data_IF_155920329105
#
_entry.id   IF_155920329105
#
_cell.length_a   1.000
_cell.length_b   1.000
_cell.length_c   1.000
_cell.angle_alpha   90.00
_cell.angle_beta   90.00
_cell.angle_gamma   90.00
#
_symmetry.space_group_name_H-M   'P 1'
#
loop_
_entity.id
_entity.type
_entity.pdbx_description
1 polymer ?
#
# COMPACT_ATOMS: atom_id res chain seq x y z
N UNK A 1 -10.77 36.13 46.53
CA UNK A 1 -9.89 35.87 45.37
C UNK A 1 -8.52 34.89 44.64
N UNK A 2 -8.37 34.28 46.28
CA UNK A 2 -7.52 32.89 45.69
C UNK A 2 -8.42 31.65 44.93
N UNK A 3 -9.77 31.33 45.22
CA UNK A 3 -10.12 30.31 44.38
C UNK A 3 -10.60 30.55 42.90
N UNK A 4 -10.22 31.84 42.35
CA UNK A 4 -10.62 32.26 41.18
C UNK A 4 -9.40 32.23 40.33
N UNK A 5 -8.52 32.09 40.84
CA UNK A 5 -6.88 32.60 40.25
C UNK A 5 -6.48 30.48 40.02
N UNK A 6 -6.81 29.86 41.46
CA UNK A 6 -6.91 28.35 40.76
C UNK A 6 -7.98 27.60 39.94
N UNK A 7 -9.11 28.19 39.47
CA UNK A 7 -9.82 27.59 38.27
C UNK A 7 -9.32 28.06 37.44
N UNK A 8 -8.34 29.37 37.19
CA UNK A 8 -8.13 29.15 35.79
C UNK A 8 -6.44 28.94 35.62
N UNK A 9 -5.91 28.61 36.77
CA UNK A 9 -4.87 27.58 36.43
C UNK A 9 -4.95 26.09 35.81
N UNK A 10 -5.53 25.74 36.48
CA UNK A 10 -6.57 24.33 36.69
C UNK A 10 -7.09 24.56 34.67
N UNK A 11 -7.52 24.95 34.35
CA UNK A 11 -8.22 25.68 33.15
C UNK A 11 -7.01 25.18 31.76
N UNK A 12 -5.82 26.14 32.24
CA UNK A 12 -4.57 26.43 31.35
C UNK A 12 -3.76 24.71 31.61
N UNK A 13 -3.76 24.04 32.14
CA UNK A 13 -3.24 22.99 32.15
C UNK A 13 -3.98 21.87 31.32
N UNK A 14 -5.25 21.75 31.70
CA UNK A 14 -6.20 20.66 30.50
C UNK A 14 -5.57 21.28 29.26
N UNK A 15 -5.79 22.05 28.68
CA UNK A 15 -5.30 22.91 27.35
C UNK A 15 -4.12 22.23 27.05
N UNK A 16 -3.19 22.19 27.56
CA UNK A 16 -1.60 22.16 27.61
C UNK A 16 -1.23 20.05 26.99
N UNK A 17 -2.16 19.46 27.45
CA UNK A 17 -2.42 17.90 27.26
C UNK A 17 -2.84 17.96 26.20
N UNK A 18 -3.85 18.69 25.68
CA UNK A 18 -4.55 17.81 23.82
C UNK A 18 -3.56 18.58 22.85
N UNK A 19 -2.20 18.98 23.06
CA UNK A 19 -2.06 19.14 21.86
C UNK A 19 -0.40 17.97 21.53
N UNK A 20 -0.36 17.58 22.12
CA UNK A 20 0.66 16.36 22.14
C UNK A 20 0.48 15.39 21.33
N UNK A 21 -0.62 15.23 20.97
CA UNK A 21 -0.98 13.83 20.12
C UNK A 21 -1.05 13.79 19.10
N UNK A 22 -0.88 15.41 17.96
CA UNK A 22 -1.00 15.33 16.77
C UNK A 22 0.23 15.11 16.13
N UNK A 23 1.39 15.68 17.00
CA UNK A 23 2.76 15.62 16.49
C UNK A 23 3.35 14.40 16.26
N UNK A 24 2.90 13.38 17.41
CA UNK A 24 3.48 11.81 17.27
C UNK A 24 3.34 11.13 16.43
N UNK A 25 1.09 11.18 15.45
CA UNK A 25 1.26 10.90 14.19
C UNK A 25 1.90 10.74 13.14
N UNK A 26 2.28 12.64 12.81
CA UNK A 26 2.78 12.83 11.89
C UNK A 26 4.05 12.45 11.61
N UNK A 27 4.77 12.16 13.26
CA UNK A 27 6.55 11.95 13.06
C UNK A 27 6.71 10.44 12.83
N UNK A 28 5.56 9.43 13.68
CA UNK A 28 5.00 8.15 12.72
C UNK A 28 5.21 7.69 11.11
N UNK A 29 4.72 8.67 10.97
CA UNK A 29 3.97 8.16 9.74
C UNK A 29 5.33 9.11 8.75
N UNK A 30 5.68 10.29 8.97
CA UNK A 30 7.28 10.80 8.43
C UNK A 30 8.24 9.55 8.07
N UNK A 31 8.33 9.09 9.56
CA UNK A 31 9.61 7.64 9.51
C UNK A 31 9.05 6.47 8.26
N UNK A 32 7.70 6.48 9.07
CA UNK A 32 7.53 4.96 7.79
C UNK A 32 7.44 5.05 6.59
N UNK A 33 7.37 6.24 5.87
CA UNK A 33 7.22 6.87 4.61
C UNK A 33 8.60 6.89 4.26
N UNK A 34 9.66 7.37 5.30
CA UNK A 34 11.01 7.42 4.64
C UNK A 34 11.51 5.65 4.38
N UNK A 35 11.25 5.33 5.37
CA UNK A 35 11.45 3.52 5.30
C UNK A 35 10.97 3.09 3.97
N UNK A 36 9.91 3.42 3.84
CA UNK A 36 9.33 2.72 2.72
C UNK A 36 9.92 3.58 1.47
N UNK A 37 10.38 4.60 1.21
CA UNK A 37 10.71 5.17 0.11
C UNK A 37 12.18 4.33 0.05
N UNK A 38 13.07 4.08 1.01
CA UNK A 38 14.59 3.92 1.27
C UNK A 38 14.13 2.12 0.73
N UNK A 39 12.83 1.54 1.03
CA UNK A 39 13.17 0.42 0.81
C UNK A 39 12.75 -0.39 -1.04
N UNK A 40 11.71 0.77 -1.39
CA UNK A 40 11.12 0.70 -2.50
C UNK A 40 12.60 1.10 -3.69
N UNK A 41 13.16 1.98 -3.19
CA UNK A 41 14.72 2.22 -3.45
C UNK A 41 14.15 3.32 -5.74
N UNK A 42 13.85 2.31 -6.45
CA UNK A 42 13.30 2.01 -7.85
C UNK A 42 12.27 2.51 -7.88
N UNK A 43 11.30 2.21 -7.24
CA UNK A 43 9.42 2.37 -7.30
C UNK A 43 8.99 3.68 -7.41
N UNK A 44 8.25 4.12 -8.54
CA UNK A 44 8.21 5.68 -8.20
C UNK A 44 6.60 5.67 -7.01
N UNK A 45 7.05 6.72 -5.78
CA UNK A 45 6.04 6.76 -4.70
C UNK A 45 5.76 8.05 -4.62
N UNK A 46 4.28 8.55 -4.46
CA UNK A 46 3.97 9.71 -4.67
C UNK A 46 4.09 10.63 -3.27
N UNK A 47 4.48 11.97 -3.44
CA UNK A 47 5.01 12.24 -2.02
C UNK A 47 3.66 12.70 -1.39
N UNK A 48 2.39 12.69 -1.75
CA UNK A 48 1.39 12.47 -1.06
C UNK A 48 0.46 11.57 -0.38
N UNK A 49 1.12 10.65 -0.97
CA UNK A 49 0.76 9.38 -0.31
C UNK A 49 0.33 9.32 1.17
N UNK A 50 -0.58 8.46 1.85
CA UNK A 50 -0.71 8.02 3.34
C UNK A 50 -0.76 7.04 3.55
N UNK A 51 0.52 6.55 3.99
CA UNK A 51 0.26 4.92 3.91
C UNK A 51 -0.27 4.27 4.95
N UNK A 52 -1.02 3.28 5.03
CA UNK A 52 -1.48 2.55 5.13
C UNK A 52 -0.61 1.23 5.97
N UNK A 53 -0.65 1.63 7.29
CA UNK A 53 0.91 0.42 7.78
C UNK A 53 0.25 -1.06 8.13
N UNK A 54 -0.90 -1.02 8.50
CA UNK A 54 -1.37 -2.44 8.62
C UNK A 54 -1.69 -3.43 8.01
N UNK A 55 -1.23 -2.43 6.07
CA UNK A 55 -2.33 -3.36 5.15
C UNK A 55 -0.65 -3.24 4.44
N UNK A 56 0.91 -3.30 4.72
CA UNK A 56 1.83 -2.57 3.78
C UNK A 56 2.64 -3.47 4.58
N UNK A 57 3.18 -4.77 3.74
CA UNK A 57 4.40 -5.54 3.88
C UNK A 57 4.92 -5.54 3.10
N UNK A 58 6.67 -5.03 3.43
CA UNK A 58 8.10 -4.77 2.82
C UNK A 58 9.01 -6.06 2.93
N UNK A 59 9.51 -7.35 2.20
CA UNK A 59 9.98 -8.07 2.72
C UNK A 59 11.37 -7.92 1.93
N UNK A 60 12.31 -7.78 2.46
CA UNK A 60 13.92 -7.20 1.79
C UNK A 60 14.20 -5.31 1.93
N UNK A 61 15.26 -5.01 0.55
CA UNK A 61 15.50 -3.79 0.51
C UNK A 61 16.22 -3.59 -0.47
N UNK A 62 16.42 -2.45 -1.17
CA UNK A 62 16.95 -2.24 -1.95
C UNK A 62 16.88 -3.02 -3.47
N UNK A 63 17.62 -3.34 -4.50
CA UNK A 63 17.08 -4.07 -5.84
C UNK A 63 16.16 -5.38 -5.39
N UNK A 64 16.38 -6.34 -4.00
CA UNK A 64 15.93 -7.16 -3.71
C UNK A 64 14.30 -7.35 -3.16
N UNK A 65 13.74 -5.91 -3.23
CA UNK A 65 12.40 -6.04 -2.25
C UNK A 65 11.52 -6.49 -3.06
N UNK A 66 10.29 -6.88 -2.23
CA UNK A 66 9.40 -7.33 -2.77
C UNK A 66 8.23 -7.71 -1.65
N UNK A 67 6.38 -7.19 -1.67
CA UNK A 67 6.10 -6.94 -1.12
C UNK A 67 4.62 -6.34 -1.36
N UNK A 68 3.97 -5.90 -0.75
CA UNK A 68 2.76 -4.57 -1.17
C UNK A 68 2.91 -3.68 -0.17
N UNK A 69 2.64 -2.26 -0.86
CA UNK A 69 2.08 -0.97 -0.31
C UNK A 69 1.13 -0.10 -0.09
N UNK A 70 0.38 -0.33 0.64
CA UNK A 70 -0.89 0.25 0.34
C UNK A 70 -1.20 1.78 0.99
N UNK A 71 -1.52 2.73 0.29
CA UNK A 71 -1.87 3.57 0.68
C UNK A 71 -3.28 4.69 -0.23
N UNK A 72 -3.37 5.51 0.88
CA UNK A 72 -4.70 6.56 0.08
C UNK A 72 -4.13 7.77 -0.13
N UNK A 73 -4.72 8.66 -1.44
CA UNK A 73 -3.99 9.42 -2.19
C UNK A 73 -5.30 10.16 -2.15
N UNK A 74 -5.35 11.91 -2.41
CA UNK A 74 -6.37 12.57 -2.46
C UNK A 74 -6.50 12.98 -4.25
N UNK A 75 -5.34 12.69 -5.04
CA UNK A 75 -5.55 13.04 -6.18
C UNK A 75 -6.63 11.72 -7.02
N UNK A 76 -7.24 12.05 -7.56
CA UNK A 76 -7.78 11.39 -8.58
C UNK A 76 -7.35 10.30 -9.42
N UNK A 77 -7.76 9.32 -10.17
CA UNK A 77 -7.17 8.13 -10.19
C UNK A 77 -6.69 8.42 -11.49
N UNK A 78 -7.28 9.09 -12.41
CA UNK A 78 -6.39 9.68 -13.54
C UNK A 78 -5.50 10.34 -13.79
N UNK A 79 -5.23 10.88 -12.65
CA UNK A 79 -3.86 11.73 -11.82
C UNK A 79 -2.83 11.13 -11.60
N UNK A 80 -3.04 9.64 -10.65
CA UNK A 80 -2.15 9.14 -10.33
C UNK A 80 -1.97 8.04 -11.63
N UNK A 81 -2.63 7.67 -12.18
CA UNK A 81 -2.46 7.06 -13.80
C UNK A 81 -1.41 7.39 -14.54
N UNK A 82 -1.68 8.54 -14.71
CA UNK A 82 -0.63 10.12 -15.29
C UNK A 82 0.93 9.73 -14.72
N UNK A 83 0.45 9.96 -13.21
CA UNK A 83 2.02 10.20 -12.49
C UNK A 83 2.95 8.48 -12.74
N UNK A 84 1.87 7.33 -12.65
CA UNK A 84 2.37 6.19 -12.87
C UNK A 84 3.04 6.23 -14.18
N UNK A 85 2.96 6.51 -15.00
CA UNK A 85 3.08 6.45 -16.49
C UNK A 85 4.21 7.01 -16.51
N UNK A 86 4.37 8.54 -16.39
CA UNK A 86 5.40 9.15 -16.31
C UNK A 86 6.42 8.88 -15.38
N UNK A 87 6.47 8.54 -14.21
CA UNK A 87 7.57 8.28 -13.06
C UNK A 87 8.05 6.61 -13.15
N UNK A 88 6.94 5.93 -13.82
CA UNK A 88 7.45 4.49 -14.01
C UNK A 88 8.91 4.38 -14.81
N UNK A 89 8.50 5.48 -16.03
CA UNK A 89 9.46 5.40 -17.31
C UNK A 89 10.62 6.19 -16.61
N UNK A 90 10.46 6.95 -16.15
CA UNK A 90 11.63 7.64 -15.11
C UNK A 90 12.72 6.76 -14.91
N UNK A 91 12.07 6.04 -13.84
CA UNK A 91 12.69 5.19 -13.30
C UNK A 91 13.18 3.82 -13.68
N UNK A 92 13.09 3.52 -15.11
CA UNK A 92 12.93 2.34 -16.05
C UNK A 92 12.65 1.69 -15.72
N UNK A 93 11.52 1.20 -14.86
CA UNK A 93 10.07 0.32 -15.29
C UNK A 93 8.97 0.61 -16.49
N UNK A 94 9.29 -0.54 -17.24
CA UNK A 94 8.36 -0.76 -18.36
C UNK A 94 6.85 -0.62 -18.12
N UNK A 95 6.02 0.12 -18.83
CA UNK A 95 4.69 -0.45 -18.33
C UNK A 95 4.38 -1.65 -19.42
N UNK A 96 4.19 -2.93 -18.75
CA UNK A 96 3.52 -3.61 -20.12
C UNK A 96 2.43 -4.21 -19.94
N UNK A 97 1.36 -3.65 -19.20
CA UNK A 97 0.21 -3.91 -19.58
C UNK A 97 -1.01 -2.70 -18.90
N UNK A 98 -1.76 -1.85 -19.18
CA UNK A 98 -2.64 -1.22 -18.43
C UNK A 98 -4.65 -1.46 -18.67
N UNK A 99 -4.79 -1.56 -17.52
CA UNK A 99 -6.38 -1.79 -17.75
C UNK A 99 -7.46 -0.72 -16.80
N UNK A 100 -8.65 -0.23 -17.42
CA UNK A 100 -9.03 1.23 -16.80
C UNK A 100 -10.70 0.17 -16.91
N UNK A 101 -11.39 0.20 -15.93
CA UNK A 101 -12.67 -0.27 -15.99
C UNK A 101 -13.24 0.29 -14.34
N UNK A 102 -13.45 -0.13 -13.47
CA UNK A 102 -13.83 0.11 -12.52
C UNK A 102 -12.95 0.85 -10.92
N UNK A 103 -11.61 0.15 -11.79
CA UNK A 103 -10.66 0.79 -11.00
C UNK A 103 -9.71 0.35 -12.82
N UNK A 104 -8.31 1.26 -11.46
CA UNK A 104 -6.99 1.03 -13.06
C UNK A 104 -6.35 -0.07 -12.69
N UNK A 105 -5.67 -0.39 -13.06
CA UNK A 105 -4.35 -2.09 -13.20
C UNK A 105 -3.53 -1.49 -13.86
N UNK A 106 -2.29 -0.86 -13.74
CA UNK A 106 -1.24 -1.25 -13.92
C UNK A 106 -0.31 -2.07 -14.16
N UNK A 107 0.74 -3.03 -15.11
CA UNK A 107 1.54 -3.56 -14.92
C UNK A 107 2.83 -2.91 -15.41
N UNK A 108 3.77 -3.39 -14.55
CA UNK A 108 5.39 -2.84 -15.00
C UNK A 108 6.73 -4.04 -14.68
N UNK A 109 7.56 -3.64 -15.69
CA UNK A 109 8.21 -5.03 -15.21
C UNK A 109 10.26 -3.89 -15.34
N UNK A 110 10.79 -4.58 -14.40
CA UNK A 110 11.88 -4.19 -14.25
C UNK A 110 12.93 -5.49 -14.04
N UNK A 111 14.03 -5.32 -14.58
CA UNK A 111 14.83 -6.50 -14.76
C UNK A 111 14.46 -8.21 -13.94
N UNK A 112 14.19 -8.62 -13.51
CA UNK A 112 13.66 -9.97 -13.12
C UNK A 112 11.88 -9.28 -11.88
N UNK A 113 11.70 -8.29 -12.10
CA UNK A 113 10.41 -7.65 -10.94
C UNK A 113 9.20 -7.18 -12.04
N UNK A 114 8.12 -7.66 -11.49
CA UNK A 114 7.13 -6.99 -11.78
C UNK A 114 6.86 -6.71 -10.68
N UNK A 115 6.03 -5.07 -10.94
CA UNK A 115 5.15 -4.66 -10.30
C UNK A 115 3.86 -4.27 -10.89
N UNK A 116 2.75 -4.45 -9.55
CA UNK A 116 1.56 -4.10 -10.37
C UNK A 116 1.20 -2.85 -9.60
N UNK A 117 0.23 -1.81 -10.13
CA UNK A 117 -0.19 -0.96 -9.10
C UNK A 117 -1.49 -1.08 -9.78
N UNK A 118 -2.55 -1.15 -8.20
CA UNK A 118 -4.12 -1.13 -8.63
C UNK A 118 -4.54 0.23 -8.00
N UNK A 119 -5.30 1.27 -8.81
CA UNK A 119 -5.76 2.30 -8.34
C UNK A 119 -7.26 2.05 -8.16
N UNK A 120 -8.17 2.30 -7.13
CA UNK A 120 -9.27 2.32 -6.92
C UNK A 120 -9.93 3.87 -5.84
N UNK A 121 -10.97 4.11 -6.92
CA UNK A 121 -12.06 5.08 -6.41
C UNK A 121 -12.45 4.53 -5.04
N UNK A 122 -12.27 5.08 -3.55
CA UNK A 122 -13.18 4.74 -2.66
C UNK A 122 -14.57 4.89 -2.85
N UNK A 123 -15.29 4.06 -2.86
CA UNK A 123 -16.50 4.54 -3.46
C UNK A 123 -17.27 4.23 -1.73
N UNK A 124 -18.13 5.40 -2.07
CA UNK A 124 -19.08 6.24 -0.79
C UNK A 124 -20.33 5.32 -0.39
N UNK A 125 -20.14 4.44 -0.84
CA UNK A 125 -21.16 3.24 -0.24
C UNK A 125 -20.55 2.11 0.85
N UNK A 126 -20.53 2.88 1.84
CA UNK A 126 -21.37 2.17 3.13
C UNK A 126 -21.71 3.34 4.07
N UNK A 127 -22.79 3.73 4.04
CA UNK A 127 -23.86 4.24 5.18
C UNK A 127 -22.97 5.72 5.77
N UNK A 128 -21.96 6.31 5.23
CA UNK A 128 -21.63 7.61 6.91
C UNK A 128 -21.47 8.69 6.10
N UNK A 129 -22.32 9.61 6.00
CA UNK A 129 -21.93 10.84 5.07
C UNK A 129 -21.04 12.04 6.52
N UNK A 130 -19.80 11.64 5.53
CA UNK A 130 -18.95 12.44 6.01
C UNK A 130 -18.20 13.35 5.14
N UNK A 131 -18.24 14.63 4.93
CA UNK A 131 -17.23 15.52 3.89
C UNK A 131 -15.88 14.93 4.32
N UNK A 132 -15.43 13.79 3.47
CA UNK A 132 -14.12 13.53 3.24
C UNK A 132 -13.82 13.96 2.17
N UNK A 133 -13.09 14.45 1.73
CA UNK A 133 -12.36 14.88 0.36
C UNK A 133 -12.16 13.39 -0.57
N UNK A 134 -12.38 13.48 -1.74
CA UNK A 134 -12.35 12.37 -3.06
C UNK A 134 -11.28 11.53 -2.51
N UNK A 135 -11.08 10.37 -1.27
CA UNK A 135 -9.73 9.89 -1.87
C UNK A 135 -9.78 8.29 -2.48
N UNK A 136 -8.27 8.48 -3.22
CA UNK A 136 -8.25 7.09 -4.51
C UNK A 136 -7.58 5.94 -3.52
N UNK A 137 -7.73 5.03 -3.30
CA UNK A 137 -6.77 3.66 -2.39
C UNK A 137 -5.90 3.55 -4.12
N UNK A 138 -4.92 3.30 -3.69
CA UNK A 138 -4.08 2.35 -4.33
C UNK A 138 -3.12 1.21 -3.29
N UNK A 139 -2.72 0.16 -4.18
CA UNK A 139 -1.90 -0.50 -3.80
C UNK A 139 -0.86 -1.13 -4.81
N UNK A 140 0.28 -1.19 -4.38
CA UNK A 140 1.31 -1.84 -5.27
C UNK A 140 1.73 -2.71 -4.80
N UNK A 141 1.89 -3.73 -4.96
CA UNK A 141 2.59 -5.15 -5.41
C UNK A 141 4.12 -5.23 -6.13
N UNK A 142 5.08 -5.66 -5.81
CA UNK A 142 6.23 -5.81 -6.19
C UNK A 142 6.39 -7.23 -6.19
N UNK A 143 6.75 -8.22 -7.07
CA UNK A 143 7.04 -9.70 -6.86
C UNK A 143 8.22 -9.78 -7.54
N UNK A 144 8.92 -10.29 -7.45
CA UNK A 144 10.35 -11.29 -8.67
C UNK A 144 9.67 -12.44 -9.28
N UNK A 145 10.25 -12.41 -10.76
CA UNK A 145 9.35 -13.01 -11.73
C UNK A 145 9.71 -15.11 -11.30
N UNK A 146 10.58 -15.06 -10.82
CA UNK A 146 11.32 -16.59 -10.97
C UNK A 146 10.22 -16.99 -9.78
N UNK A 147 9.67 -15.87 -8.81
CA UNK A 147 8.59 -16.68 -7.60
C UNK A 147 7.67 -16.87 -8.13
N UNK A 148 7.01 -16.15 -9.40
CA UNK A 148 5.85 -16.62 -10.29
C UNK A 148 5.62 -18.10 -10.94
N UNK A 149 6.94 -18.32 -11.47
CA UNK A 149 7.12 -19.41 -12.10
C UNK A 149 7.08 -20.66 -11.21
N UNK A 150 7.88 -20.71 -10.44
CA UNK A 150 7.99 -21.39 -9.60
C UNK A 150 6.30 -22.43 -8.92
N UNK A 151 5.93 -21.43 -8.89
CA UNK A 151 4.25 -21.85 -7.79
C UNK A 151 3.26 -22.50 -8.85
N UNK A 152 3.81 -22.06 -10.55
CA UNK A 152 2.85 -22.17 -11.26
C UNK A 152 3.39 -24.15 -11.96
N UNK A 153 4.85 -24.10 -11.50
CA UNK A 153 5.13 -25.63 -11.58
C UNK A 153 5.12 -26.47 -10.12
N UNK A 154 5.19 -26.04 -9.36
CA UNK A 154 4.41 -26.90 -8.04
C UNK A 154 3.32 -26.80 -7.59
N UNK A 155 2.42 -25.89 -8.28
CA UNK A 155 1.33 -26.77 -8.62
C UNK A 155 0.75 -27.80 -9.75
N UNK A 156 1.69 -27.70 -11.04
CA UNK A 156 1.60 -29.15 -11.64
C UNK A 156 2.47 -30.14 -11.38
N UNK A 157 3.33 -30.14 -10.36
CA UNK A 157 4.17 -31.27 -9.64
C UNK A 157 3.51 -32.22 -8.51
N UNK A 158 2.18 -31.66 -7.92
CA UNK A 158 1.28 -32.51 -7.21
C UNK A 158 1.25 -33.64 -7.63
N UNK A 159 1.78 -34.58 -7.46
CA UNK A 159 1.50 -36.38 -7.84
C UNK A 159 -0.17 -36.42 -8.00
N UNK A 160 -0.21 -36.93 -9.56
CA UNK A 160 -1.93 -37.64 -9.49
C UNK A 160 -1.90 -39.28 -8.87
N UNK A 161 -1.05 -39.33 -8.14
CA UNK A 161 -1.49 -40.41 -7.21
C UNK A 161 -2.22 -40.51 -5.82
N UNK A 162 -2.77 -39.34 -5.55
CA UNK A 162 -3.47 -39.30 -4.42
C UNK A 162 -5.17 -39.59 -4.91
N UNK A 163 -5.12 -40.36 -6.03
CA UNK A 163 -6.31 -40.73 -6.36
C UNK A 163 -6.56 -41.85 -6.27
N UNK A 164 -4.98 -42.45 -6.49
CA UNK A 164 -5.00 -44.38 -6.40
C UNK A 164 -5.32 -44.58 -4.95
N UNK A 165 -4.73 -44.12 -3.52
CA UNK A 165 -4.52 -44.18 -2.46
C UNK A 165 -6.36 -44.36 -1.93
N UNK A 166 -7.59 -44.08 -2.47
CA UNK A 166 -9.11 -43.71 -1.97
C UNK A 166 -9.35 -45.37 -2.67
N UNK A 167 -8.72 -45.57 -4.08
CA UNK A 167 -9.82 -46.89 -4.13
C UNK A 167 -8.92 -48.24 -3.53
N UNK A 168 -8.34 -48.06 -2.94
CA UNK A 168 -7.60 -49.54 -2.65
C UNK A 168 -8.36 -49.43 -1.15
N UNK A 169 -8.96 -48.97 -0.06
CA UNK A 169 -9.46 -49.06 1.04
C UNK A 169 -11.13 -49.62 0.83
N UNK A 170 -11.66 -49.98 0.19
CA UNK A 170 -13.04 -50.68 -0.50
C UNK A 170 -12.90 -52.23 -0.62
N UNK A 171 -11.53 -52.97 -0.08
CA UNK A 171 -12.32 -54.19 -0.09
C UNK A 171 -11.66 -55.13 0.75
#
# INVERSE_FOLDING_TARGET
MIFVLNRFFLAFFLIGILTNCSTYKERSQQDTKLLIEYALYDFPFPSSADIIENETVILGSGERWSGKVVYNDQKSPAELLKYYGQSGRASGWAMKASTVSKGIFLVFSKDHRVATVEINRLSFLEGIKVLSPRTTSVTISVNWEDTIGKSREEKNLMPKDLNNLKNNNKR
#
